data_IF_238229551108
#
_entry.id   IF_238229551108
#
_cell.length_a   1.000
_cell.length_b   1.000
_cell.length_c   1.000
_cell.angle_alpha   90.00
_cell.angle_beta   90.00
_cell.angle_gamma   90.00
#
_symmetry.space_group_name_H-M   'P 1'
#
loop_
_entity.id
_entity.type
_entity.pdbx_description
1 polymer ?
2 water ?
#
# COMPACT_ATOMS: atom_id res chain seq x y z
N UNK A 18 19.07 -36.09 -1.44
CA UNK A 18 17.92 -35.46 -2.15
C UNK A 18 16.62 -36.19 -1.86
N UNK A 19 15.65 -35.42 -1.34
CA UNK A 19 14.27 -35.85 -1.13
C UNK A 19 13.43 -34.57 -1.08
N UNK A 20 13.32 -33.93 -2.25
CA UNK A 20 12.68 -32.62 -2.39
C UNK A 20 11.67 -32.61 -3.55
N UNK A 21 11.32 -33.80 -4.02
CA UNK A 21 10.11 -33.99 -4.80
C UNK A 21 8.93 -33.85 -3.82
N UNK A 22 9.20 -34.17 -2.56
CA UNK A 22 8.21 -34.22 -1.47
C UNK A 22 7.93 -32.83 -0.85
N UNK A 23 8.99 -32.15 -0.38
CA UNK A 23 8.88 -30.78 0.12
C UNK A 23 8.19 -29.87 -0.92
N UNK A 24 8.49 -30.13 -2.19
CA UNK A 24 7.80 -29.48 -3.30
C UNK A 24 6.32 -29.90 -3.44
N UNK A 25 6.02 -31.18 -3.20
CA UNK A 25 4.62 -31.70 -3.26
C UNK A 25 3.72 -31.10 -2.17
N UNK A 26 4.29 -30.97 -0.96
CA UNK A 26 3.54 -30.57 0.22
C UNK A 26 3.61 -29.08 0.54
N UNK A 27 4.45 -28.33 -0.16
CA UNK A 27 4.61 -26.90 0.10
C UNK A 27 3.31 -26.13 -0.09
N UNK A 28 2.97 -25.34 0.92
CA UNK A 28 1.88 -24.36 0.82
C UNK A 28 2.49 -22.99 0.51
N UNK A 29 1.72 -22.11 -0.13
CA UNK A 29 2.20 -20.76 -0.44
C UNK A 29 1.88 -19.78 0.69
N UNK A 30 2.89 -19.00 1.11
CA UNK A 30 2.73 -18.04 2.20
C UNK A 30 3.68 -16.84 2.10
N UNK A 31 3.44 -15.86 2.95
CA UNK A 31 4.42 -14.82 3.17
C UNK A 31 5.34 -15.32 4.26
N UNK A 32 6.64 -15.16 4.04
CA UNK A 32 7.66 -15.62 4.98
C UNK A 32 8.55 -14.48 5.47
N UNK A 33 8.59 -14.30 6.79
CA UNK A 33 9.54 -13.39 7.41
C UNK A 33 10.69 -14.22 7.96
N UNK A 34 11.88 -14.02 7.39
CA UNK A 34 13.09 -14.70 7.86
C UNK A 34 13.98 -13.75 8.66
N UNK A 35 14.39 -14.19 9.83
CA UNK A 35 15.14 -13.37 10.75
C UNK A 35 16.59 -13.83 10.89
N UNK A 36 17.52 -12.88 10.85
CA UNK A 36 18.91 -13.11 11.23
C UNK A 36 19.04 -13.37 12.72
N UNK A 37 20.15 -13.99 13.12
CA UNK A 37 20.33 -14.50 14.48
C UNK A 37 19.95 -13.53 15.60
N UNK A 38 20.37 -12.28 15.44
CA UNK A 38 20.21 -11.26 16.49
C UNK A 38 18.78 -10.72 16.62
N UNK A 39 17.93 -11.04 15.64
CA UNK A 39 16.53 -10.59 15.66
C UNK A 39 15.59 -11.59 16.36
N UNK A 40 16.05 -12.82 16.51
CA UNK A 40 15.23 -13.88 17.12
C UNK A 40 14.75 -13.50 18.53
N UNK A 41 15.59 -12.82 19.29
CA UNK A 41 15.23 -12.31 20.62
C UNK A 41 13.99 -11.37 20.63
N UNK A 42 13.70 -10.75 19.49
CA UNK A 42 12.49 -9.93 19.35
C UNK A 42 11.21 -10.77 19.34
N UNK A 43 11.36 -12.04 19.00
CA UNK A 43 10.24 -12.97 18.91
C UNK A 43 10.09 -13.76 20.21
N UNK A 44 11.13 -13.71 21.05
CA UNK A 44 11.20 -14.48 22.30
C UNK A 44 10.41 -13.79 23.41
N UNK A 45 9.26 -14.38 23.77
CA UNK A 45 8.37 -13.83 24.79
C UNK A 45 8.93 -13.91 26.19
N UNK A 46 9.80 -14.90 26.41
CA UNK A 46 10.55 -15.05 27.67
C UNK A 46 11.53 -13.88 27.82
N UNK A 47 11.90 -13.28 26.70
CA UNK A 47 12.74 -12.07 26.71
C UNK A 47 11.88 -10.79 26.62
N UNK A 48 10.57 -10.97 26.48
CA UNK A 48 9.63 -9.83 26.41
C UNK A 48 9.34 -9.29 25.02
N UNK A 49 9.87 -9.95 24.00
CA UNK A 49 9.58 -9.60 22.61
C UNK A 49 8.18 -9.99 22.20
N UNK A 50 7.58 -9.18 21.32
CA UNK A 50 6.19 -9.37 20.89
C UNK A 50 6.04 -9.51 19.38
N UNK A 51 7.18 -9.64 18.70
CA UNK A 51 7.19 -9.74 17.23
C UNK A 51 6.23 -10.80 16.68
N UNK A 52 6.12 -11.91 17.41
CA UNK A 52 5.21 -12.99 17.03
C UNK A 52 3.75 -12.53 16.98
N UNK A 53 3.25 -11.94 18.06
CA UNK A 53 1.88 -11.40 18.06
C UNK A 53 1.72 -10.25 17.05
N UNK A 54 2.68 -9.33 17.01
CA UNK A 54 2.60 -8.23 16.04
C UNK A 54 2.59 -8.74 14.61
N UNK A 55 3.43 -9.72 14.30
CA UNK A 55 3.44 -10.26 12.94
C UNK A 55 2.18 -11.08 12.65
N UNK A 56 1.73 -11.86 13.63
CA UNK A 56 0.56 -12.73 13.45
C UNK A 56 -0.75 -11.95 13.45
N UNK A 57 -0.72 -10.74 14.00
CA UNK A 57 -1.90 -9.88 14.09
C UNK A 57 -2.12 -9.02 12.86
N UNK A 58 -1.19 -9.05 11.90
CA UNK A 58 -1.30 -8.27 10.66
C UNK A 58 -2.43 -8.81 9.80
N UNK A 59 -2.47 -10.13 9.65
CA UNK A 59 -3.46 -10.82 8.82
C UNK A 59 -4.92 -10.39 9.12
N UNK A 60 -5.22 -10.13 10.40
CA UNK A 60 -6.57 -9.72 10.80
C UNK A 60 -6.82 -8.25 10.51
N UNK A 61 -5.79 -7.42 10.69
CA UNK A 61 -5.92 -6.00 10.41
C UNK A 61 -6.11 -5.78 8.91
N UNK A 62 -5.34 -6.52 8.10
CA UNK A 62 -5.39 -6.46 6.65
C UNK A 62 -6.75 -6.95 6.19
N UNK A 63 -7.28 -7.96 6.88
CA UNK A 63 -8.58 -8.51 6.54
C UNK A 63 -9.67 -7.46 6.73
N UNK A 64 -9.63 -6.74 7.84
CA UNK A 64 -10.68 -5.75 8.10
C UNK A 64 -10.47 -4.44 7.33
N UNK A 65 -9.22 -4.05 7.05
CA UNK A 65 -8.98 -2.84 6.29
C UNK A 65 -9.10 -3.01 4.78
N UNK A 66 -8.71 -4.18 4.26
CA UNK A 66 -8.64 -4.38 2.81
C UNK A 66 -9.57 -5.43 2.27
N UNK A 67 -10.12 -6.26 3.16
CA UNK A 67 -11.22 -7.17 2.80
C UNK A 67 -10.84 -8.47 2.10
N UNK A 68 -9.60 -8.91 2.27
CA UNK A 68 -9.22 -10.27 1.86
C UNK A 68 -8.53 -11.03 3.01
N UNK A 69 -8.56 -12.36 2.95
CA UNK A 69 -7.90 -13.21 3.95
C UNK A 69 -6.62 -13.78 3.37
N UNK A 70 -5.47 -13.37 3.91
CA UNK A 70 -4.21 -13.96 3.48
C UNK A 70 -3.90 -15.21 4.33
N UNK A 71 -3.04 -16.11 3.81
CA UNK A 71 -2.59 -17.18 4.71
C UNK A 71 -1.69 -16.59 5.79
N UNK A 72 -1.69 -17.24 6.95
CA UNK A 72 -0.89 -16.79 8.08
C UNK A 72 0.57 -16.56 7.65
N UNK A 73 1.24 -15.62 8.30
CA UNK A 73 2.64 -15.30 7.97
C UNK A 73 3.60 -16.24 8.73
N UNK A 74 4.51 -16.85 7.99
CA UNK A 74 5.46 -17.78 8.58
C UNK A 74 6.73 -17.06 9.04
N UNK A 75 7.23 -17.42 10.23
CA UNK A 75 8.43 -16.81 10.81
C UNK A 75 9.58 -17.81 10.99
N UNK A 76 10.65 -17.60 10.21
CA UNK A 76 11.84 -18.45 10.24
C UNK A 76 13.07 -17.68 10.68
N UNK A 77 14.05 -18.42 11.21
CA UNK A 77 15.41 -17.91 11.33
C UNK A 77 16.10 -18.18 9.99
N UNK A 78 16.96 -17.27 9.56
CA UNK A 78 17.86 -17.54 8.45
C UNK A 78 19.27 -17.07 8.82
N UNK A 79 20.14 -18.06 9.06
CA UNK A 79 21.47 -17.78 9.58
C UNK A 79 22.46 -17.31 8.53
N UNK A 80 22.08 -17.43 7.26
CA UNK A 80 22.91 -16.93 6.17
C UNK A 80 22.78 -15.41 6.03
N UNK A 81 21.77 -14.85 6.71
CA UNK A 81 21.55 -13.40 6.79
C UNK A 81 22.50 -12.74 7.77
N UNK A 82 22.89 -11.48 7.52
CA UNK A 82 23.53 -10.70 8.57
C UNK A 82 22.65 -10.71 9.81
N UNK A 83 23.27 -10.82 11.00
CA UNK A 83 22.54 -11.05 12.25
C UNK A 83 21.41 -10.10 12.53
N UNK A 84 21.53 -8.83 12.10
CA UNK A 84 20.50 -7.80 12.34
C UNK A 84 19.54 -7.61 11.17
N UNK A 85 19.78 -8.34 10.09
CA UNK A 85 18.96 -8.20 8.89
C UNK A 85 17.74 -9.17 8.85
N UNK A 86 16.69 -8.76 8.16
CA UNK A 86 15.56 -9.65 7.90
C UNK A 86 15.22 -9.64 6.43
N UNK A 87 14.47 -10.66 6.03
CA UNK A 87 14.15 -10.87 4.64
C UNK A 87 12.72 -11.41 4.59
N UNK A 88 11.93 -10.83 3.68
CA UNK A 88 10.55 -11.23 3.52
C UNK A 88 10.40 -11.87 2.14
N UNK A 89 9.80 -13.06 2.13
CA UNK A 89 9.61 -13.80 0.91
C UNK A 89 8.14 -14.10 0.68
N UNK A 90 7.77 -14.17 -0.59
CA UNK A 90 6.42 -14.50 -0.99
C UNK A 90 6.52 -15.49 -2.12
N UNK A 91 5.96 -16.68 -1.92
CA UNK A 91 6.13 -17.81 -2.85
C UNK A 91 7.62 -18.09 -3.10
N UNK A 92 8.43 -17.96 -2.05
CA UNK A 92 9.87 -18.16 -2.17
C UNK A 92 10.68 -17.05 -2.84
N UNK A 93 10.04 -15.97 -3.23
CA UNK A 93 10.77 -14.87 -3.85
C UNK A 93 10.89 -13.65 -2.91
N UNK A 94 12.12 -13.17 -2.76
CA UNK A 94 12.46 -12.04 -1.92
C UNK A 94 11.71 -10.81 -2.44
N UNK A 95 10.85 -10.25 -1.59
CA UNK A 95 10.09 -9.06 -1.97
C UNK A 95 10.47 -7.85 -1.13
N UNK A 96 11.18 -8.12 -0.05
CA UNK A 96 11.63 -7.08 0.87
C UNK A 96 12.71 -7.56 1.81
N UNK A 97 13.51 -6.59 2.27
CA UNK A 97 14.53 -6.83 3.28
C UNK A 97 14.84 -5.53 4.01
N UNK A 98 15.34 -5.68 5.24
CA UNK A 98 15.80 -4.55 6.03
C UNK A 98 16.64 -4.98 7.22
N UNK A 99 16.74 -4.08 8.19
CA UNK A 99 17.44 -4.33 9.43
C UNK A 99 16.85 -3.44 10.51
N UNK A 100 16.90 -3.89 11.76
CA UNK A 100 16.54 -3.05 12.88
C UNK A 100 17.65 -3.21 13.91
N UNK A 101 17.79 -2.24 14.81
CA UNK A 101 18.72 -2.40 15.94
C UNK A 101 17.86 -3.00 17.05
N UNK A 102 17.97 -4.33 17.26
CA UNK A 102 16.98 -5.02 18.11
C UNK A 102 16.95 -4.50 19.55
N UNK A 103 18.07 -3.95 19.99
CA UNK A 103 18.19 -3.48 21.35
C UNK A 103 18.11 -1.95 21.46
N UNK A 104 17.55 -1.30 20.43
CA UNK A 104 17.35 0.16 20.41
C UNK A 104 15.90 0.54 20.06
N UNK A 105 15.66 1.84 19.89
CA UNK A 105 14.34 2.37 19.57
C UNK A 105 14.44 3.40 18.47
N UNK A 106 13.37 3.51 17.68
CA UNK A 106 13.34 4.42 16.56
C UNK A 106 12.54 5.63 16.92
N UNK A 107 13.09 6.80 16.64
CA UNK A 107 12.45 8.04 17.03
C UNK A 107 12.20 8.82 15.77
N UNK A 108 11.02 9.42 15.66
CA UNK A 108 10.65 10.09 14.40
C UNK A 108 10.05 11.44 14.59
N UNK A 109 10.35 12.32 13.66
CA UNK A 109 9.64 13.58 13.60
C UNK A 109 8.36 13.35 12.81
N UNK A 110 7.23 13.41 13.49
CA UNK A 110 5.94 13.32 12.82
C UNK A 110 5.27 14.69 12.79
N UNK A 111 6.05 15.76 12.90
CA UNK A 111 5.55 17.10 12.75
C UNK A 111 5.30 17.84 14.04
N UNK A 112 5.86 17.37 15.15
CA UNK A 112 5.69 18.08 16.42
C UNK A 112 6.99 18.28 17.21
N UNK A 113 8.11 17.96 16.59
CA UNK A 113 9.43 18.08 17.22
C UNK A 113 9.82 19.53 17.57
N UNK A 114 10.25 19.71 18.83
CA UNK A 114 10.73 21.00 19.30
C UNK A 114 12.20 21.12 18.92
N UNK A 115 13.07 20.47 19.69
CA UNK A 115 14.50 20.46 19.45
C UNK A 115 14.95 19.07 19.01
N UNK A 116 15.75 19.00 17.94
CA UNK A 116 16.30 17.73 17.45
C UNK A 116 17.18 17.05 18.49
N UNK A 117 17.12 15.72 18.55
CA UNK A 117 17.95 14.96 19.49
C UNK A 117 19.10 14.22 18.81
N UNK A 118 20.04 13.69 19.58
CA UNK A 118 21.17 12.92 19.05
C UNK A 118 20.76 11.47 18.84
N UNK A 119 21.27 10.87 17.77
CA UNK A 119 21.14 9.43 17.54
C UNK A 119 21.81 9.00 16.24
N UNK A 120 21.56 7.76 15.82
CA UNK A 120 22.05 7.33 14.51
C UNK A 120 20.98 7.62 13.45
N UNK A 121 21.30 8.45 12.44
CA UNK A 121 20.33 8.77 11.39
C UNK A 121 20.12 7.55 10.53
N UNK A 122 18.88 7.39 10.06
CA UNK A 122 18.55 6.30 9.17
C UNK A 122 17.28 6.65 8.41
N UNK A 123 16.99 5.81 7.41
CA UNK A 123 15.75 5.81 6.66
C UNK A 123 14.96 4.62 7.16
N UNK A 124 13.83 4.91 7.75
CA UNK A 124 12.84 3.93 8.14
C UNK A 124 12.39 3.12 6.90
N UNK A 125 12.28 1.77 7.00
CA UNK A 125 12.10 0.91 5.81
C UNK A 125 10.72 0.88 5.18
N UNK A 126 9.67 1.20 5.92
CA UNK A 126 8.31 1.09 5.40
C UNK A 126 7.97 2.17 4.37
N UNK A 127 8.44 3.41 4.59
CA UNK A 127 8.10 4.52 3.71
C UNK A 127 9.32 5.34 3.25
N UNK A 128 10.48 5.04 3.83
CA UNK A 128 11.71 5.76 3.49
C UNK A 128 11.86 7.10 4.19
N UNK A 129 11.13 7.30 5.28
CA UNK A 129 11.19 8.54 6.05
C UNK A 129 12.42 8.56 6.94
N UNK A 130 12.93 9.77 7.20
CA UNK A 130 14.03 10.00 8.14
C UNK A 130 13.65 9.57 9.57
N UNK A 131 14.63 9.03 10.30
CA UNK A 131 14.44 8.62 11.68
C UNK A 131 15.81 8.55 12.37
N UNK A 132 15.79 8.37 13.69
CA UNK A 132 17.01 8.21 14.48
C UNK A 132 16.86 6.94 15.31
N UNK A 133 17.87 6.09 15.26
CA UNK A 133 18.00 5.02 16.23
C UNK A 133 18.54 5.63 17.53
N UNK A 134 17.87 5.35 18.64
CA UNK A 134 18.25 5.90 19.93
C UNK A 134 18.20 4.81 20.99
N UNK A 135 19.00 4.99 22.04
CA UNK A 135 19.01 4.09 23.20
C UNK A 135 17.79 4.25 24.12
N UNK A 136 17.39 3.17 24.80
CA UNK A 136 16.31 3.20 25.78
C UNK A 136 16.35 4.44 26.69
N UNK A 137 17.54 4.79 27.18
CA UNK A 137 17.69 5.92 28.11
C UNK A 137 17.47 7.28 27.44
N UNK A 138 17.31 7.29 26.12
CA UNK A 138 17.07 8.51 25.37
C UNK A 138 15.58 8.78 25.18
N UNK A 139 14.77 7.76 25.41
CA UNK A 139 13.33 7.79 25.12
C UNK A 139 12.63 8.95 25.81
N UNK A 140 12.93 9.14 27.08
CA UNK A 140 12.27 10.14 27.91
C UNK A 140 12.40 11.57 27.37
N UNK A 141 13.63 12.00 27.11
CA UNK A 141 13.87 13.31 26.50
C UNK A 141 13.35 13.38 25.06
N UNK A 142 13.46 12.28 24.32
CA UNK A 142 12.93 12.27 22.97
C UNK A 142 11.45 12.63 23.04
N UNK A 143 10.74 12.00 23.98
CA UNK A 143 9.32 12.26 24.15
C UNK A 143 9.05 13.70 24.56
N UNK A 144 9.90 14.26 25.43
CA UNK A 144 9.77 15.66 25.87
C UNK A 144 9.88 16.64 24.68
N UNK A 145 10.70 16.25 23.71
CA UNK A 145 10.97 17.05 22.52
C UNK A 145 9.94 16.83 21.39
N UNK A 146 8.90 16.05 21.69
CA UNK A 146 7.80 15.80 20.77
C UNK A 146 8.02 14.70 19.73
N UNK A 147 9.00 13.82 19.93
CA UNK A 147 9.19 12.70 19.00
C UNK A 147 8.14 11.61 19.19
N UNK A 148 7.93 10.84 18.14
CA UNK A 148 7.22 9.56 18.25
C UNK A 148 8.26 8.47 18.33
N UNK A 149 8.05 7.52 19.22
CA UNK A 149 8.98 6.42 19.42
C UNK A 149 8.34 5.12 18.95
N UNK A 150 9.07 4.35 18.15
CA UNK A 150 8.62 3.07 17.64
C UNK A 150 9.68 2.01 17.96
N UNK A 151 9.24 0.84 18.41
CA UNK A 151 10.21 -0.19 18.73
C UNK A 151 10.47 -1.12 17.55
N UNK A 152 11.58 -1.89 17.60
CA UNK A 152 12.02 -2.75 16.50
C UNK A 152 10.95 -3.67 15.94
N UNK A 153 10.27 -4.43 16.79
CA UNK A 153 9.20 -5.31 16.33
C UNK A 153 8.17 -4.57 15.49
N UNK A 154 7.73 -3.42 15.98
CA UNK A 154 6.76 -2.61 15.26
C UNK A 154 7.33 -2.17 13.90
N UNK A 155 8.62 -1.83 13.82
CA UNK A 155 9.18 -1.38 12.55
C UNK A 155 9.07 -2.53 11.53
N UNK A 156 9.49 -3.72 11.95
CA UNK A 156 9.43 -4.91 11.10
C UNK A 156 7.98 -5.18 10.75
N UNK A 157 7.09 -5.14 11.73
CA UNK A 157 5.67 -5.41 11.48
C UNK A 157 5.04 -4.44 10.46
N UNK A 158 5.41 -3.16 10.57
CA UNK A 158 4.84 -2.11 9.73
C UNK A 158 5.35 -2.32 8.31
N UNK A 159 6.66 -2.59 8.23
CA UNK A 159 7.28 -2.94 6.95
C UNK A 159 6.58 -4.12 6.30
N UNK A 160 6.48 -5.22 7.03
CA UNK A 160 5.79 -6.40 6.53
C UNK A 160 4.35 -6.09 6.10
N UNK A 161 3.61 -5.36 6.93
CA UNK A 161 2.25 -4.93 6.59
C UNK A 161 2.21 -4.19 5.24
N UNK A 162 3.05 -3.17 5.09
CA UNK A 162 3.18 -2.42 3.83
C UNK A 162 3.52 -3.31 2.63
N UNK A 163 4.31 -4.36 2.84
CA UNK A 163 4.66 -5.27 1.75
C UNK A 163 3.49 -6.14 1.35
N UNK A 164 2.65 -6.55 2.30
CA UNK A 164 1.47 -7.33 1.92
C UNK A 164 0.45 -6.47 1.20
N UNK A 165 0.30 -5.20 1.61
CA UNK A 165 -0.50 -4.24 0.86
C UNK A 165 0.02 -4.13 -0.56
N UNK A 166 1.34 -3.95 -0.72
CA UNK A 166 1.94 -3.89 -2.06
C UNK A 166 1.63 -5.12 -2.96
N UNK A 167 1.59 -6.32 -2.39
CA UNK A 167 1.39 -7.53 -3.18
C UNK A 167 0.03 -8.16 -2.89
N UNK A 168 -0.90 -7.34 -2.45
CA UNK A 168 -2.26 -7.78 -2.12
C UNK A 168 -2.89 -8.53 -3.28
N UNK A 169 -2.66 -8.01 -4.50
CA UNK A 169 -3.07 -8.65 -5.75
C UNK A 169 -2.95 -10.19 -5.71
N UNK A 170 -1.77 -10.65 -5.34
CA UNK A 170 -1.40 -12.06 -5.49
C UNK A 170 -2.25 -12.99 -4.62
N UNK A 171 -2.68 -12.49 -3.45
CA UNK A 171 -3.53 -13.25 -2.54
C UNK A 171 -4.96 -13.37 -3.04
N UNK A 172 -5.26 -12.71 -4.17
CA UNK A 172 -6.60 -12.80 -4.74
C UNK A 172 -6.58 -13.85 -5.81
N UNK A 173 -6.47 -15.11 -5.37
CA UNK A 173 -6.53 -16.28 -6.23
C UNK A 173 -7.99 -16.61 -6.57
N UNK A 174 -8.18 -17.42 -7.60
CA UNK A 174 -9.50 -17.98 -7.94
C UNK A 174 -10.22 -18.54 -6.72
N UNK A 175 -9.47 -19.20 -5.84
CA UNK A 175 -10.05 -19.77 -4.63
C UNK A 175 -10.43 -18.73 -3.58
N UNK A 176 -9.72 -17.61 -3.55
CA UNK A 176 -10.11 -16.50 -2.66
C UNK A 176 -11.34 -15.78 -3.17
N UNK A 177 -11.40 -15.56 -4.49
CA UNK A 177 -12.56 -14.96 -5.14
C UNK A 177 -13.82 -15.79 -4.87
N UNK A 178 -13.74 -17.09 -5.17
CA UNK A 178 -14.83 -18.02 -4.92
C UNK A 178 -15.26 -17.90 -3.45
N UNK A 179 -14.28 -17.82 -2.56
CA UNK A 179 -14.54 -17.76 -1.12
C UNK A 179 -15.13 -16.43 -0.68
N UNK A 180 -14.82 -15.34 -1.40
CA UNK A 180 -15.36 -14.03 -1.03
C UNK A 180 -16.83 -13.92 -1.41
N UNK A 181 -17.18 -14.41 -2.60
CA UNK A 181 -18.57 -14.48 -3.04
C UNK A 181 -19.39 -15.35 -2.11
N UNK A 182 -18.89 -16.56 -1.84
CA UNK A 182 -19.55 -17.52 -0.96
C UNK A 182 -19.76 -16.95 0.45
N UNK A 183 -18.79 -16.16 0.94
CA UNK A 183 -18.91 -15.47 2.23
C UNK A 183 -19.85 -14.26 2.15
N UNK A 184 -20.13 -13.80 0.94
CA UNK A 184 -21.15 -12.76 0.74
C UNK A 184 -22.51 -13.40 0.50
N UNK A 185 -22.51 -14.60 -0.09
CA UNK A 185 -23.73 -15.32 -0.45
C UNK A 185 -24.66 -15.60 0.73
N UNK A 186 -24.08 -15.74 1.92
CA UNK A 186 -24.81 -16.10 3.12
C UNK A 186 -25.94 -15.13 3.49
N UNK A 187 -25.80 -13.85 3.11
CA UNK A 187 -26.86 -12.87 3.36
C UNK A 187 -27.08 -11.80 2.28
N UNK A 188 -26.54 -12.05 1.08
CA UNK A 188 -26.92 -11.31 -0.13
C UNK A 188 -26.95 -12.25 -1.36
N UNK A 189 -27.71 -13.37 -1.27
CA UNK A 189 -27.58 -14.48 -2.23
C UNK A 189 -28.00 -14.16 -3.66
N UNK A 190 -28.72 -13.06 -3.85
CA UNK A 190 -29.27 -12.71 -5.15
C UNK A 190 -28.24 -12.00 -6.03
N UNK A 191 -27.53 -11.03 -5.44
CA UNK A 191 -26.53 -10.24 -6.17
C UNK A 191 -25.34 -11.10 -6.57
N UNK A 192 -24.93 -12.03 -5.71
CA UNK A 192 -23.87 -12.99 -6.07
C UNK A 192 -24.34 -13.92 -7.18
N UNK A 193 -25.62 -14.29 -7.13
CA UNK A 193 -26.20 -15.13 -8.16
C UNK A 193 -26.30 -14.36 -9.47
N UNK A 194 -26.79 -13.13 -9.40
CA UNK A 194 -26.87 -12.24 -10.56
C UNK A 194 -25.50 -12.02 -11.21
N UNK A 195 -24.45 -12.10 -10.38
CA UNK A 195 -23.06 -11.91 -10.82
C UNK A 195 -22.48 -13.12 -11.56
N UNK A 196 -23.16 -14.27 -11.51
CA UNK A 196 -22.73 -15.46 -12.23
C UNK A 196 -22.78 -15.22 -13.73
N UNK A 197 -23.53 -14.18 -14.11
CA UNK A 197 -23.65 -13.75 -15.51
C UNK A 197 -22.37 -13.13 -16.03
N UNK A 198 -21.52 -12.66 -15.11
CA UNK A 198 -20.25 -12.04 -15.48
C UNK A 198 -19.14 -13.10 -15.56
N UNK A 199 -18.34 -13.05 -16.65
CA UNK A 199 -17.15 -13.93 -16.71
C UNK A 199 -16.35 -13.71 -15.43
N UNK A 200 -15.90 -14.80 -14.80
CA UNK A 200 -15.27 -14.68 -13.47
C UNK A 200 -13.86 -14.09 -13.52
N UNK A 201 -13.20 -14.22 -14.67
CA UNK A 201 -11.91 -13.58 -14.88
C UNK A 201 -12.00 -12.07 -14.74
N UNK A 202 -13.13 -11.49 -15.15
CA UNK A 202 -13.32 -10.04 -15.10
C UNK A 202 -13.47 -9.55 -13.66
N UNK A 203 -14.32 -10.22 -12.87
CA UNK A 203 -14.46 -9.89 -11.45
C UNK A 203 -13.09 -9.95 -10.78
N UNK A 204 -12.42 -11.08 -10.95
CA UNK A 204 -11.13 -11.31 -10.34
C UNK A 204 -10.17 -10.19 -10.71
N UNK A 205 -10.11 -9.91 -12.01
CA UNK A 205 -9.26 -8.89 -12.58
C UNK A 205 -9.53 -7.49 -12.01
N UNK A 206 -10.80 -7.15 -11.81
CA UNK A 206 -11.17 -5.87 -11.18
C UNK A 206 -10.69 -5.80 -9.72
N UNK A 207 -10.90 -6.90 -8.98
CA UNK A 207 -10.44 -6.96 -7.58
C UNK A 207 -8.92 -6.77 -7.46
N UNK A 208 -8.16 -7.40 -8.36
CA UNK A 208 -6.72 -7.26 -8.38
C UNK A 208 -6.31 -5.82 -8.71
N UNK A 209 -6.97 -5.24 -9.70
CA UNK A 209 -6.70 -3.86 -10.12
C UNK A 209 -6.95 -2.84 -9.02
N UNK A 210 -7.95 -3.10 -8.18
CA UNK A 210 -8.23 -2.28 -7.03
C UNK A 210 -7.12 -2.43 -5.99
N UNK A 211 -6.80 -3.67 -5.63
CA UNK A 211 -5.81 -3.90 -4.59
C UNK A 211 -4.41 -3.46 -5.02
N UNK A 212 -4.12 -3.57 -6.33
CA UNK A 212 -2.90 -3.08 -6.96
C UNK A 212 -2.60 -1.61 -6.60
N UNK A 213 -3.66 -0.82 -6.44
CA UNK A 213 -3.49 0.59 -6.07
C UNK A 213 -3.99 0.86 -4.64
N UNK A 214 -3.96 -0.20 -3.82
CA UNK A 214 -4.25 -0.12 -2.38
C UNK A 214 -5.69 0.32 -2.04
N UNK A 215 -6.61 0.02 -2.96
CA UNK A 215 -8.03 0.23 -2.71
C UNK A 215 -8.63 -1.06 -2.10
N UNK A 216 -9.19 -0.97 -0.88
CA UNK A 216 -9.81 -2.10 -0.18
C UNK A 216 -10.95 -2.71 -1.00
N UNK A 217 -11.15 -4.00 -0.84
CA UNK A 217 -12.28 -4.67 -1.46
C UNK A 217 -13.30 -5.11 -0.40
N UNK A 218 -13.25 -4.48 0.78
CA UNK A 218 -14.10 -4.92 1.86
C UNK A 218 -15.60 -4.68 1.60
N UNK A 219 -15.94 -3.80 0.66
CA UNK A 219 -17.34 -3.58 0.26
C UNK A 219 -17.69 -4.32 -1.04
N UNK A 220 -17.80 -5.64 -0.97
CA UNK A 220 -18.04 -6.46 -2.16
C UNK A 220 -19.41 -6.17 -2.78
N UNK A 221 -20.39 -5.84 -1.93
CA UNK A 221 -21.73 -5.45 -2.38
C UNK A 221 -21.65 -4.38 -3.46
N UNK A 222 -21.02 -3.25 -3.15
CA UNK A 222 -20.86 -2.18 -4.12
C UNK A 222 -20.07 -2.68 -5.31
N UNK A 223 -18.99 -3.40 -5.06
CA UNK A 223 -18.16 -3.90 -6.18
C UNK A 223 -18.97 -4.79 -7.13
N UNK A 224 -19.67 -5.76 -6.58
CA UNK A 224 -20.42 -6.70 -7.40
C UNK A 224 -21.55 -6.01 -8.13
N UNK A 225 -22.29 -5.18 -7.42
CA UNK A 225 -23.42 -4.43 -7.98
C UNK A 225 -23.00 -3.57 -9.15
N UNK A 226 -21.84 -2.90 -9.02
CA UNK A 226 -21.35 -2.02 -10.07
C UNK A 226 -20.94 -2.84 -11.28
N UNK A 227 -20.15 -3.89 -11.04
CA UNK A 227 -19.71 -4.77 -12.12
C UNK A 227 -20.89 -5.41 -12.86
N UNK A 228 -21.82 -6.00 -12.12
CA UNK A 228 -23.03 -6.62 -12.71
C UNK A 228 -23.84 -5.62 -13.54
N UNK A 229 -24.01 -4.41 -13.02
CA UNK A 229 -24.69 -3.36 -13.77
C UNK A 229 -23.89 -3.02 -15.04
N UNK A 230 -22.63 -2.65 -14.89
CA UNK A 230 -21.87 -2.00 -15.97
C UNK A 230 -21.17 -2.93 -16.97
N UNK A 231 -20.66 -4.08 -16.49
CA UNK A 231 -19.87 -4.98 -17.35
C UNK A 231 -20.50 -5.31 -18.72
N UNK A 232 -21.80 -5.75 -18.75
CA UNK A 232 -22.43 -6.09 -20.03
C UNK A 232 -22.39 -4.96 -21.04
N UNK A 233 -22.47 -3.72 -20.53
CA UNK A 233 -22.47 -2.50 -21.34
C UNK A 233 -21.10 -2.13 -21.94
N UNK A 234 -20.01 -2.65 -21.36
CA UNK A 234 -18.67 -2.29 -21.80
C UNK A 234 -17.79 -3.51 -22.12
N UNK A 235 -18.46 -4.59 -22.53
CA UNK A 235 -17.82 -5.89 -22.82
C UNK A 235 -16.79 -6.31 -21.78
N UNK A 236 -17.17 -6.16 -20.51
CA UNK A 236 -16.35 -6.59 -19.39
C UNK A 236 -14.97 -5.92 -19.36
N UNK A 237 -14.84 -4.78 -20.05
CA UNK A 237 -13.57 -4.06 -20.10
C UNK A 237 -13.14 -3.62 -18.71
N UNK A 238 -11.98 -4.11 -18.31
CA UNK A 238 -11.46 -3.93 -16.95
C UNK A 238 -11.03 -2.48 -16.64
N UNK A 239 -10.53 -1.75 -17.63
CA UNK A 239 -10.17 -0.35 -17.40
C UNK A 239 -11.40 0.46 -17.01
N UNK A 240 -12.50 0.26 -17.72
CA UNK A 240 -13.71 0.99 -17.41
C UNK A 240 -14.28 0.54 -16.07
N UNK A 241 -14.33 -0.77 -15.83
CA UNK A 241 -14.98 -1.27 -14.60
C UNK A 241 -14.27 -0.79 -13.33
N UNK A 242 -12.94 -0.77 -13.39
CA UNK A 242 -12.10 -0.33 -12.28
C UNK A 242 -12.45 1.10 -11.91
N UNK A 243 -12.42 1.99 -12.91
CA UNK A 243 -12.72 3.40 -12.69
C UNK A 243 -14.16 3.58 -12.18
N UNK A 244 -15.10 2.83 -12.75
CA UNK A 244 -16.49 2.95 -12.38
C UNK A 244 -16.69 2.47 -10.95
N UNK A 245 -16.06 1.33 -10.62
CA UNK A 245 -16.14 0.81 -9.26
C UNK A 245 -15.51 1.78 -8.26
N UNK A 246 -14.31 2.29 -8.57
CA UNK A 246 -13.65 3.27 -7.70
C UNK A 246 -14.51 4.53 -7.47
N UNK A 247 -15.23 4.95 -8.51
CA UNK A 247 -16.08 6.14 -8.41
C UNK A 247 -17.19 5.97 -7.37
N UNK A 248 -17.54 4.72 -7.10
CA UNK A 248 -18.60 4.43 -6.14
C UNK A 248 -18.08 4.07 -4.76
N UNK A 249 -16.77 4.17 -4.59
CA UNK A 249 -16.17 3.83 -3.31
C UNK A 249 -15.47 5.02 -2.68
N UNK A 250 -16.03 6.22 -2.85
CA UNK A 250 -15.31 7.42 -2.41
C UNK A 250 -15.12 7.43 -0.88
N UNK A 251 -16.12 6.96 -0.15
CA UNK A 251 -16.07 6.84 1.30
C UNK A 251 -14.95 5.89 1.74
N UNK A 252 -14.89 4.74 1.06
CA UNK A 252 -13.92 3.70 1.36
C UNK A 252 -12.51 4.16 0.93
N UNK A 253 -12.41 4.75 -0.24
CA UNK A 253 -11.15 5.22 -0.74
C UNK A 253 -10.59 6.34 0.16
N UNK A 254 -11.39 7.37 0.41
CA UNK A 254 -10.95 8.48 1.25
C UNK A 254 -10.56 7.99 2.65
N UNK A 255 -11.35 7.11 3.24
CA UNK A 255 -11.01 6.55 4.54
C UNK A 255 -9.69 5.78 4.51
N UNK A 256 -9.44 5.04 3.43
CA UNK A 256 -8.21 4.25 3.35
C UNK A 256 -6.95 5.10 3.20
N UNK A 257 -7.09 6.40 2.99
CA UNK A 257 -5.91 7.26 2.79
C UNK A 257 -5.85 8.47 3.71
N UNK A 258 -6.83 8.62 4.60
CA UNK A 258 -6.73 9.60 5.69
C UNK A 258 -5.47 9.33 6.48
N UNK A 259 -4.75 10.39 6.82
CA UNK A 259 -3.69 10.30 7.83
C UNK A 259 -4.33 9.94 9.18
N UNK A 260 -3.52 9.63 10.20
CA UNK A 260 -4.09 9.31 11.51
C UNK A 260 -4.81 10.49 12.18
N UNK A 261 -4.42 11.73 11.85
CA UNK A 261 -5.11 12.91 12.37
C UNK A 261 -6.47 13.17 11.73
N UNK A 262 -6.90 12.26 10.85
CA UNK A 262 -8.21 12.32 10.21
C UNK A 262 -8.26 13.05 8.87
N UNK A 263 -7.13 13.57 8.41
CA UNK A 263 -7.09 14.36 7.18
C UNK A 263 -6.47 13.59 6.04
N UNK A 264 -7.08 13.67 4.85
CA UNK A 264 -6.47 13.16 3.61
C UNK A 264 -5.59 14.30 3.07
N UNK A 265 -4.32 14.00 2.91
CA UNK A 265 -3.30 15.00 2.61
C UNK A 265 -2.71 14.71 1.26
N UNK A 266 -2.69 15.70 0.40
CA UNK A 266 -2.52 15.48 -1.02
C UNK A 266 -1.76 16.60 -1.71
N UNK A 267 -1.22 16.28 -2.89
CA UNK A 267 -0.65 17.25 -3.79
C UNK A 267 -1.58 17.31 -4.98
N UNK A 268 -1.58 18.45 -5.68
CA UNK A 268 -2.13 18.52 -7.04
C UNK A 268 -1.15 19.13 -8.04
N UNK A 269 -1.50 19.03 -9.32
CA UNK A 269 -0.77 19.71 -10.40
C UNK A 269 -1.41 21.07 -10.64
N UNK A 270 -0.62 22.09 -10.93
CA UNK A 270 -1.19 23.39 -11.31
C UNK A 270 -2.06 23.22 -12.55
N UNK A 271 -2.96 24.18 -12.82
CA UNK A 271 -3.86 24.11 -13.98
C UNK A 271 -3.05 24.06 -15.28
N UNK A 272 -2.05 24.93 -15.41
CA UNK A 272 -1.16 24.89 -16.57
C UNK A 272 -0.61 23.46 -16.74
N UNK A 273 -0.19 22.85 -15.65
CA UNK A 273 0.38 21.50 -15.69
C UNK A 273 -0.68 20.46 -16.06
N UNK A 274 -1.88 20.57 -15.48
CA UNK A 274 -2.97 19.66 -15.82
C UNK A 274 -3.31 19.78 -17.29
N UNK A 275 -3.47 21.00 -17.79
CA UNK A 275 -3.75 21.21 -19.21
C UNK A 275 -2.66 20.59 -20.07
N UNK A 276 -1.41 20.75 -19.65
CA UNK A 276 -0.30 20.21 -20.41
C UNK A 276 -0.42 18.68 -20.52
N UNK A 277 -0.66 18.04 -19.39
CA UNK A 277 -0.87 16.61 -19.33
C UNK A 277 -2.04 16.15 -20.20
N UNK A 278 -3.16 16.89 -20.16
CA UNK A 278 -4.37 16.53 -20.92
C UNK A 278 -4.15 16.69 -22.42
N UNK A 279 -3.24 17.59 -22.77
CA UNK A 279 -2.92 17.84 -24.15
C UNK A 279 -2.10 16.71 -24.76
N UNK A 280 -1.39 15.98 -23.90
CA UNK A 280 -0.57 14.84 -24.31
C UNK A 280 -1.26 13.50 -24.03
N UNK A 281 -2.48 13.57 -23.52
CA UNK A 281 -3.25 12.38 -23.24
C UNK A 281 -3.86 11.81 -24.52
N UNK A 282 -3.77 10.49 -24.67
CA UNK A 282 -4.38 9.79 -25.79
C UNK A 282 -5.14 8.55 -25.32
N UNK A 283 -6.27 8.28 -25.95
CA UNK A 283 -6.98 7.02 -25.77
C UNK A 283 -6.80 6.10 -27.00
N UNK A 284 -6.48 4.85 -26.73
CA UNK A 284 -6.35 3.81 -27.75
C UNK A 284 -7.16 2.61 -27.25
N UNK A 285 -8.26 2.31 -27.93
CA UNK A 285 -9.27 1.41 -27.37
C UNK A 285 -9.89 2.05 -26.14
N UNK A 286 -9.63 1.46 -24.96
CA UNK A 286 -10.08 2.01 -23.68
C UNK A 286 -8.87 2.29 -22.79
N UNK A 287 -7.69 2.28 -23.41
CA UNK A 287 -6.45 2.45 -22.69
C UNK A 287 -5.94 3.88 -22.86
N UNK A 288 -5.94 4.63 -21.77
CA UNK A 288 -5.46 6.01 -21.78
C UNK A 288 -3.98 6.05 -21.44
N UNK A 289 -3.20 6.82 -22.21
CA UNK A 289 -1.80 7.02 -21.86
C UNK A 289 -1.32 8.43 -22.16
N UNK A 290 -0.16 8.76 -21.61
CA UNK A 290 0.47 10.04 -21.84
C UNK A 290 1.53 9.91 -22.92
N UNK A 291 1.47 10.79 -23.89
CA UNK A 291 2.41 10.81 -25.00
C UNK A 291 3.43 11.92 -24.71
N UNK A 292 4.55 11.54 -24.13
CA UNK A 292 5.58 12.50 -23.70
C UNK A 292 6.93 12.12 -24.28
N UNK A 293 7.66 13.11 -24.81
CA UNK A 293 9.04 12.86 -25.25
C UNK A 293 9.99 12.76 -24.03
N UNK A 294 11.29 12.60 -24.27
CA UNK A 294 12.23 12.39 -23.16
C UNK A 294 12.32 13.58 -22.19
N UNK A 295 12.41 14.79 -22.75
CA UNK A 295 12.48 16.03 -21.97
C UNK A 295 11.19 16.25 -21.19
N UNK A 296 10.06 15.98 -21.83
CA UNK A 296 8.76 16.15 -21.18
C UNK A 296 8.52 15.15 -20.08
N UNK A 297 8.91 13.90 -20.32
CA UNK A 297 8.81 12.87 -19.29
C UNK A 297 9.70 13.27 -18.11
N UNK A 298 10.89 13.77 -18.44
CA UNK A 298 11.82 14.34 -17.48
C UNK A 298 11.19 15.39 -16.58
N UNK A 299 10.58 16.41 -17.18
CA UNK A 299 9.99 17.49 -16.40
C UNK A 299 8.94 16.91 -15.46
N UNK A 300 8.13 15.97 -15.97
CA UNK A 300 7.06 15.37 -15.21
C UNK A 300 7.59 14.64 -13.99
N UNK A 301 8.65 13.87 -14.19
CA UNK A 301 9.23 13.06 -13.12
C UNK A 301 9.95 13.87 -12.02
N UNK A 302 10.73 14.87 -12.41
CA UNK A 302 11.38 15.77 -11.45
C UNK A 302 10.35 16.47 -10.58
N UNK A 303 9.33 17.01 -11.22
CA UNK A 303 8.28 17.77 -10.57
C UNK A 303 7.56 16.97 -9.52
N UNK A 304 7.15 15.76 -9.86
CA UNK A 304 6.45 14.89 -8.90
C UNK A 304 7.39 14.42 -7.80
N UNK A 305 8.53 13.87 -8.20
CA UNK A 305 9.45 13.26 -7.26
C UNK A 305 10.01 14.24 -6.23
N UNK A 306 10.25 15.50 -6.63
CA UNK A 306 10.79 16.49 -5.71
C UNK A 306 9.74 16.92 -4.72
N UNK A 307 8.52 17.09 -5.20
CA UNK A 307 7.42 17.41 -4.34
C UNK A 307 7.04 16.25 -3.42
N UNK A 308 7.09 15.03 -3.93
CA UNK A 308 6.87 13.84 -3.10
C UNK A 308 7.94 13.79 -2.00
N UNK A 309 9.19 14.05 -2.38
CA UNK A 309 10.33 14.06 -1.47
C UNK A 309 10.09 15.00 -0.28
N UNK A 310 9.50 16.17 -0.52
CA UNK A 310 9.14 17.11 0.56
C UNK A 310 8.03 16.62 1.47
N UNK A 311 7.04 15.96 0.89
CA UNK A 311 5.94 15.38 1.67
C UNK A 311 6.47 14.33 2.66
N UNK A 312 7.35 13.46 2.19
CA UNK A 312 7.97 12.44 3.04
C UNK A 312 8.81 13.05 4.15
N UNK A 313 9.54 14.12 3.81
CA UNK A 313 10.38 14.83 4.78
C UNK A 313 9.55 15.49 5.89
N UNK A 314 8.26 15.72 5.61
CA UNK A 314 7.31 16.25 6.60
C UNK A 314 6.73 15.14 7.46
N UNK A 315 7.10 13.89 7.17
CA UNK A 315 6.66 12.73 7.96
C UNK A 315 5.30 12.23 7.55
N UNK A 316 4.93 12.51 6.31
CA UNK A 316 3.63 12.14 5.73
C UNK A 316 3.83 11.14 4.59
N UNK A 317 3.08 10.04 4.66
CA UNK A 317 3.19 8.97 3.69
C UNK A 317 1.96 8.08 3.86
N UNK A 318 1.38 7.58 2.74
CA UNK A 318 1.85 7.73 1.35
C UNK A 318 1.61 9.13 0.77
N UNK A 319 2.30 9.43 -0.34
CA UNK A 319 2.18 10.72 -1.04
C UNK A 319 1.04 10.55 -1.99
N UNK A 320 0.06 11.45 -1.91
CA UNK A 320 -1.16 11.29 -2.67
C UNK A 320 -1.30 12.42 -3.69
N UNK A 321 -1.59 12.06 -4.94
CA UNK A 321 -1.87 13.02 -6.01
C UNK A 321 -3.30 12.91 -6.35
N UNK A 322 -3.94 14.07 -6.48
CA UNK A 322 -5.35 14.14 -6.85
C UNK A 322 -5.48 14.82 -8.19
N UNK A 323 -6.12 14.12 -9.12
CA UNK A 323 -6.27 14.60 -10.50
C UNK A 323 -7.71 14.38 -10.94
N UNK A 324 -8.03 14.88 -12.13
CA UNK A 324 -9.35 14.63 -12.69
C UNK A 324 -9.43 13.21 -13.26
N UNK A 325 -10.65 12.65 -13.41
CA UNK A 325 -10.81 11.23 -13.83
C UNK A 325 -9.95 10.79 -15.02
N UNK A 326 -9.92 11.64 -16.05
CA UNK A 326 -9.21 11.37 -17.31
C UNK A 326 -7.71 11.17 -17.19
N UNK A 327 -7.09 11.67 -16.11
CA UNK A 327 -5.64 11.54 -15.93
C UNK A 327 -5.25 10.44 -14.97
N UNK A 328 -6.21 9.92 -14.23
CA UNK A 328 -5.88 9.09 -13.08
C UNK A 328 -5.09 7.85 -13.46
N UNK A 329 -5.62 7.02 -14.36
CA UNK A 329 -4.96 5.78 -14.76
C UNK A 329 -3.67 6.02 -15.52
N UNK A 330 -3.72 6.96 -16.47
CA UNK A 330 -2.56 7.29 -17.30
C UNK A 330 -1.43 7.76 -16.43
N UNK A 331 -1.76 8.56 -15.43
CA UNK A 331 -0.72 9.10 -14.56
C UNK A 331 -0.17 8.01 -13.63
N UNK A 332 -1.08 7.21 -13.11
CA UNK A 332 -0.73 6.09 -12.27
C UNK A 332 0.18 5.11 -12.97
N UNK A 333 -0.12 4.77 -14.22
CA UNK A 333 0.77 3.91 -15.02
C UNK A 333 2.14 4.54 -15.20
N UNK A 334 2.14 5.82 -15.52
CA UNK A 334 3.37 6.52 -15.81
C UNK A 334 4.25 6.53 -14.57
N UNK A 335 3.66 6.74 -13.40
CA UNK A 335 4.39 6.73 -12.13
C UNK A 335 5.03 5.38 -11.81
N UNK A 336 4.26 4.30 -11.89
CA UNK A 336 4.83 3.01 -11.52
C UNK A 336 5.92 2.56 -12.50
N UNK A 337 5.84 3.03 -13.75
CA UNK A 337 6.89 2.75 -14.73
C UNK A 337 8.13 3.59 -14.46
N UNK A 338 7.94 4.72 -13.81
CA UNK A 338 9.06 5.58 -13.44
C UNK A 338 9.57 5.22 -12.04
N UNK A 339 8.86 4.31 -11.38
CA UNK A 339 9.19 3.82 -10.05
C UNK A 339 9.00 4.86 -8.95
N UNK A 340 8.06 5.79 -9.16
CA UNK A 340 7.69 6.80 -8.17
C UNK A 340 6.55 6.26 -7.31
N UNK A 341 6.79 6.12 -6.02
CA UNK A 341 5.81 5.53 -5.11
C UNK A 341 4.81 6.55 -4.61
N UNK A 342 3.74 6.73 -5.38
CA UNK A 342 2.67 7.62 -5.04
C UNK A 342 1.32 6.90 -5.20
N UNK A 343 0.29 7.48 -4.58
CA UNK A 343 -1.08 7.10 -4.84
C UNK A 343 -1.69 8.19 -5.70
N UNK A 344 -2.38 7.79 -6.77
CA UNK A 344 -3.11 8.72 -7.63
C UNK A 344 -4.62 8.52 -7.47
N UNK A 345 -5.30 9.61 -7.11
CA UNK A 345 -6.74 9.57 -6.86
C UNK A 345 -7.48 10.49 -7.83
N UNK A 346 -8.73 10.14 -8.12
CA UNK A 346 -9.56 11.00 -8.94
C UNK A 346 -10.51 11.81 -8.06
N UNK A 347 -10.95 12.97 -8.56
CA UNK A 347 -11.89 13.82 -7.83
C UNK A 347 -13.16 13.06 -7.49
N UNK A 348 -13.46 12.07 -8.31
CA UNK A 348 -14.71 11.32 -8.20
C UNK A 348 -14.67 10.39 -7.00
N UNK A 349 -13.51 10.29 -6.36
CA UNK A 349 -13.28 9.30 -5.30
C UNK A 349 -13.16 9.95 -3.92
N UNK A 350 -13.44 11.25 -3.85
CA UNK A 350 -13.23 12.06 -2.67
C UNK A 350 -14.52 12.19 -1.87
N UNK A 351 -14.48 11.78 -0.61
CA UNK A 351 -15.66 11.87 0.28
C UNK A 351 -15.72 13.26 0.96
N UNK A 352 -16.68 14.10 0.56
CA UNK A 352 -16.75 15.47 1.09
C UNK A 352 -17.11 15.52 2.58
N UNK A 353 -17.40 14.37 3.17
CA UNK A 353 -17.63 14.27 4.61
C UNK A 353 -16.35 14.27 5.43
N UNK A 354 -15.21 14.07 4.77
CA UNK A 354 -13.91 14.05 5.41
C UNK A 354 -13.19 15.37 5.27
N UNK A 355 -12.12 15.49 6.04
CA UNK A 355 -11.29 16.65 6.05
C UNK A 355 -10.13 16.41 5.11
N UNK A 356 -9.75 17.46 4.41
CA UNK A 356 -8.71 17.38 3.40
C UNK A 356 -7.65 18.40 3.71
N UNK A 357 -6.43 18.16 3.27
CA UNK A 357 -5.38 19.17 3.43
C UNK A 357 -4.46 19.15 2.24
N UNK A 358 -4.35 20.29 1.57
CA UNK A 358 -3.46 20.41 0.45
C UNK A 358 -2.06 20.66 0.96
N UNK A 359 -1.12 19.83 0.52
CA UNK A 359 0.26 19.94 0.99
C UNK A 359 1.13 20.78 0.08
N UNK A 360 0.74 20.90 -1.18
CA UNK A 360 1.55 21.59 -2.19
C UNK A 360 1.02 21.39 -3.60
N UNK A 361 1.62 22.11 -4.55
CA UNK A 361 1.19 22.01 -5.95
C UNK A 361 2.40 21.71 -6.85
N UNK A 362 2.24 20.71 -7.71
CA UNK A 362 3.31 20.35 -8.64
C UNK A 362 3.27 21.22 -9.88
N UNK A 363 4.42 21.79 -10.23
CA UNK A 363 4.62 22.55 -11.44
C UNK A 363 5.55 21.79 -12.40
N UNK A 364 5.01 21.38 -13.54
CA UNK A 364 5.82 20.74 -14.58
C UNK A 364 6.33 21.81 -15.52
N UNK A 365 5.56 22.88 -15.65
CA UNK A 365 5.94 24.07 -16.45
C UNK A 365 6.28 23.74 -17.90
#
# INVERSE_FOLDING_TARGET
GPLGSTRAKTQEEIKREEEQAIDEVLKIEFLELALGYQLISLADMKQGGDLLERIRGIRKKIASDYGFLMPQIRIRDNLQLPPTHYEIKLKGIVIGEGMVMPDKFLAMNTGFVNREIEGIPTKEPAFGMDALWIDAKNKEEAIIQGYTIIDPSTVIATHTSELVKKYAEDFITKDEVKSLLERLAKDYPTIVEESKKIPTGAIRSVLQALLHEKIPIKDMLTILETITDIAPLVQNDVNILTEQVRARLSRVITNAFKSEDGRLKFLTFSTDSEQFLLNKLRENGTSKSLLLNVGELQKLIEGVSEEAMKVLQKGIAPVILIVEPNLRKALSNQMEQARIDVVVLSHAELDPNSNFEALGTIHIN
#
